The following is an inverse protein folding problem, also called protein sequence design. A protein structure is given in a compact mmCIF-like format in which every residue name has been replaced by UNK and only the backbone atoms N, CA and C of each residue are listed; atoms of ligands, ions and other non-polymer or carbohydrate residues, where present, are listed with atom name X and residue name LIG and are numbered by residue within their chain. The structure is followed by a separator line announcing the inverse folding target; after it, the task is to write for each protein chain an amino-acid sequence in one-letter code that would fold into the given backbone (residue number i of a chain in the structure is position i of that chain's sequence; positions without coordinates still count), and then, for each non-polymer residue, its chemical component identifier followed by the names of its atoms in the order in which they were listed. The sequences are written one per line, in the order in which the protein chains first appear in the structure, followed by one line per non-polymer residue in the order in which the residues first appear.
data_IF_189341867535
#
_entry.id   IF_189341867535
#
_cell.length_a   1.000
_cell.length_b   1.000
_cell.length_c   1.000
_cell.angle_alpha   90.00
_cell.angle_beta   90.00
_cell.angle_gamma   90.00
#
_symmetry.space_group_name_H-M   'P 1'
#
loop_
_entity.id
_entity.type
_entity.pdbx_description
1 polymer ?
#
# COMPACT_ATOMS: atom_id res chain seq x y z
N UNK A 1 -6.96 1.68 2.16
CA UNK A 1 -8.02 0.68 1.57
C UNK A 1 -8.02 0.37 0.70
N UNK A 2 -9.54 0.54 0.10
CA UNK A 2 -10.53 0.22 -1.05
C UNK A 2 -9.40 0.83 -1.75
N UNK A 3 -9.04 2.20 -2.46
CA UNK A 3 -8.77 3.27 -3.18
C UNK A 3 -7.35 2.86 -3.68
N UNK A 4 -6.17 2.68 -2.49
CA UNK A 4 -5.12 2.33 -2.50
C UNK A 4 -4.86 1.20 -3.20
N UNK A 5 -6.05 -0.36 -2.89
CA UNK A 5 -5.78 -1.49 -3.47
C UNK A 5 -6.10 -1.48 -4.78
N UNK A 6 -7.05 -0.94 -5.42
CA UNK A 6 -7.56 -0.70 -6.40
C UNK A 6 -6.38 -0.02 -7.43
N UNK A 7 -6.22 1.25 -7.00
CA UNK A 7 -4.83 2.21 -8.15
C UNK A 7 -3.36 1.20 -7.90
N UNK A 8 -2.97 0.45 -6.47
CA UNK A 8 -1.99 -0.71 -6.17
C UNK A 8 -1.99 -1.55 -7.75
N UNK A 9 -3.09 -2.25 -7.76
CA UNK A 9 -3.42 -3.28 -8.40
C UNK A 9 -3.24 -2.22 -10.31
N UNK A 10 -3.68 -1.24 -10.59
CA UNK A 10 -4.05 -0.58 -11.95
C UNK A 10 -2.41 -0.53 -12.45
N UNK A 11 -1.88 0.55 -11.00
CA UNK A 11 -0.15 0.79 -11.05
C UNK A 11 0.44 -0.65 -11.59
N UNK A 12 0.30 -2.11 -11.35
CA UNK A 12 0.86 -3.35 -11.72
C UNK A 12 0.15 -3.60 -13.14
N UNK A 13 -1.18 -3.20 -13.09
CA UNK A 13 -1.26 -3.39 -14.78
C UNK A 13 -0.92 -3.09 -15.96
N UNK A 14 -0.36 -1.76 -15.52
CA UNK A 14 0.70 -0.90 -16.13
C UNK A 14 2.38 -0.87 -16.37
N UNK A 15 2.50 -2.36 -15.80
CA UNK A 15 4.24 -2.13 -14.95
C UNK A 15 4.58 -0.87 -14.53
N UNK A 16 4.06 0.05 -13.67
CA UNK A 16 4.47 1.03 -13.18
C UNK A 16 5.14 1.04 -11.46
N UNK A 17 4.76 -0.15 -11.58
CA UNK A 17 5.67 -0.12 -9.84
C UNK A 17 7.07 -0.89 -9.92
N UNK A 18 7.74 -0.12 -9.16
CA UNK A 18 9.28 -0.56 -8.74
C UNK A 18 9.04 -1.83 -8.19
N UNK A 19 8.41 -2.41 -7.17
CA UNK A 19 8.74 -3.53 -6.55
C UNK A 19 6.80 -4.06 -6.86
N UNK A 20 6.92 -5.38 -6.23
CA UNK A 20 5.87 -6.15 -5.68
C UNK A 20 5.06 -5.34 -4.10
N UNK A 21 5.43 -3.96 -3.60
CA UNK A 21 5.59 -3.67 -2.50
C UNK A 21 4.58 -2.53 -2.70
N UNK A 22 3.38 -2.74 -1.69
CA UNK A 22 2.50 -1.55 -1.70
C UNK A 22 2.51 -1.29 -0.38
N UNK A 23 2.91 -0.13 0.35
CA UNK A 23 3.33 0.25 1.78
C UNK A 23 1.87 0.87 2.03
N UNK A 24 1.51 0.56 2.99
CA UNK A 24 0.18 1.58 3.97
C UNK A 24 0.50 1.59 5.55
N UNK A 25 0.09 2.48 6.23
CA UNK A 25 0.10 2.46 7.87
C UNK A 25 -0.64 1.16 8.08
N UNK A 26 -0.16 0.73 9.73
CA UNK A 26 -0.88 0.28 10.59
C UNK A 26 -2.43 0.29 10.61
N UNK A 27 -3.12 0.91 10.28
CA UNK A 27 -4.80 1.11 10.36
C UNK A 27 -5.46 0.56 8.58
N UNK A 28 -4.41 0.06 8.34
CA UNK A 28 -5.18 -0.63 6.79
C UNK A 28 -5.71 -2.01 7.78
N UNK A 29 -6.50 -2.88 6.65
CA UNK A 29 -7.36 -4.08 7.67
C UNK A 29 -6.58 -5.15 6.96
N UNK A 30 -7.55 -6.25 6.87
CA UNK A 30 -6.91 -7.75 6.67
C UNK A 30 -7.08 -7.93 5.00
N UNK A 31 -8.46 -7.29 4.81
CA UNK A 31 -9.28 -7.59 3.19
C UNK A 31 -7.90 -7.07 2.44
N UNK A 32 -7.51 -5.49 3.01
CA UNK A 32 -6.49 -4.76 2.15
C UNK A 32 -5.16 -6.55 1.73
N UNK A 33 -4.77 -6.73 2.75
CA UNK A 33 -3.81 -7.44 2.48
C UNK A 33 -4.30 -8.80 1.47
N UNK A 34 -5.02 -9.51 2.00
CA UNK A 34 -5.65 -10.61 0.96
C UNK A 34 -6.09 -10.06 -0.46
N UNK A 35 -6.52 -9.21 -0.85
CA UNK A 35 -6.58 -8.33 -2.04
C UNK A 35 -5.50 -8.36 -2.70
N UNK A 36 -4.45 -7.49 -2.14
CA UNK A 36 -3.21 -6.97 -3.12
C UNK A 36 -2.60 -8.71 -2.61
N UNK A 37 -2.65 -9.49 -2.04
CA UNK A 37 -2.11 -10.95 -2.19
C UNK A 37 -2.43 -11.59 -3.51
N UNK A 38 -4.00 -11.58 -3.17
CA UNK A 38 -4.64 -12.51 -4.69
C UNK A 38 -4.47 -11.73 -5.67
N UNK A 39 -3.25 -10.47 -6.31
CA UNK A 39 -2.89 -9.83 -7.22
C UNK A 39 -1.42 -10.18 -7.44
N UNK A 40 -0.73 -11.00 -6.34
CA UNK A 40 0.62 -11.08 -6.06
C UNK A 40 1.48 -9.88 -5.68
N UNK A 41 0.68 -9.13 -4.89
CA UNK A 41 1.29 -7.94 -4.39
C UNK A 41 1.68 -8.10 -3.44
N UNK A 42 2.28 -7.62 -2.44
CA UNK A 42 2.71 -7.44 -1.17
C UNK A 42 2.63 -5.81 -0.16
N UNK A 43 1.22 -6.22 0.84
CA UNK A 43 1.18 -5.41 1.70
C UNK A 43 2.37 -4.98 2.70
N UNK A 44 2.86 -3.90 2.78
CA UNK A 44 3.93 -3.68 3.57
C UNK A 44 3.55 -2.25 4.88
N UNK A 45 3.13 -3.23 6.03
CA UNK A 45 2.61 -2.06 7.31
C UNK A 45 3.86 -1.47 7.66
N UNK A 46 3.19 -0.21 7.78
CA UNK A 46 4.43 0.79 9.17
C UNK A 46 3.50 1.89 9.99
N UNK A 47 3.91 2.27 10.70
CA UNK A 47 3.83 3.59 11.78
C UNK A 47 3.13 4.63 11.00
N UNK A 48 1.98 5.26 11.45
CA UNK A 48 1.58 6.06 11.38
C UNK A 48 1.61 7.32 10.87
N UNK A 49 2.01 8.06 9.90
CA UNK A 49 2.33 9.41 9.48
C UNK A 49 3.13 9.11 8.01
N UNK A 50 3.18 10.08 7.39
CA UNK A 50 3.51 10.14 6.42
C UNK A 50 5.38 10.03 6.04
N UNK A 51 5.90 10.19 7.13
CA UNK A 51 7.54 10.01 7.31
C UNK A 51 7.52 8.78 7.22
N UNK A 52 6.93 8.04 8.13
CA UNK A 52 6.97 6.60 8.00
C UNK A 52 6.84 5.79 6.65
N UNK A 53 5.24 5.99 5.96
CA UNK A 53 5.42 5.95 4.43
C UNK A 53 6.65 5.73 3.72
N UNK A 54 7.09 6.89 3.83
CA UNK A 54 8.02 7.57 3.02
C UNK A 54 9.48 6.60 3.12
N UNK A 55 9.82 6.25 4.40
CA UNK A 55 10.93 5.53 4.75
C UNK A 55 10.33 4.17 4.67
N UNK A 56 8.90 3.32 4.47
CA UNK A 56 8.87 2.19 4.61
C UNK A 56 9.13 2.28 2.77
N UNK A 57 8.53 2.71 1.89
CA UNK A 57 8.62 2.94 0.57
C UNK A 57 10.12 2.76 0.41
N UNK A 58 10.93 3.74 0.75
CA UNK A 58 12.64 3.57 0.17
C UNK A 58 13.17 2.57 0.60
N UNK A 59 13.00 1.74 2.11
CA UNK A 59 13.56 0.59 2.79
C UNK A 59 12.99 -0.89 1.67
N UNK A 60 11.73 -0.85 1.03
CA UNK A 60 11.17 -1.78 -0.15
C UNK A 60 11.29 -1.47 -1.13
N UNK A 61 11.83 -0.60 -2.04
CA UNK A 61 11.97 0.06 -3.26
C UNK A 61 10.58 -0.20 -3.85
N UNK A 62 9.66 0.31 -2.93
CA UNK A 62 8.58 0.92 -3.50
C UNK A 62 8.28 1.96 -4.28
N UNK A 63 7.70 2.05 -5.03
CA UNK A 63 7.05 3.75 -5.67
C UNK A 63 5.51 3.69 -5.58
N UNK A 64 4.95 3.44 -4.31
CA UNK A 64 3.34 3.49 -4.39
C UNK A 64 2.67 3.21 -2.83
N UNK A 65 2.03 3.73 -2.35
CA UNK A 65 1.59 3.56 -1.39
C UNK A 65 0.72 4.94 -0.52
N UNK A 66 0.61 5.13 0.87
CA UNK A 66 0.00 5.74 1.39
C UNK A 66 -1.15 5.37 2.45
N UNK A 67 -1.27 6.28 3.46
CA UNK A 67 -2.03 6.51 4.65
C UNK A 67 -3.42 6.53 4.20
N UNK A 68 -4.29 5.65 4.63
CA UNK A 68 -5.96 5.89 4.63
C UNK A 68 -6.32 6.56 6.00
N UNK A 69 -6.76 7.72 5.91
CA UNK A 69 -7.36 8.50 7.04
C UNK A 69 -8.98 7.92 7.26
N UNK A 70 -9.16 7.11 8.29
CA UNK A 70 -11.05 6.92 8.42
C UNK A 70 -11.44 8.36 8.80
N UNK A 71 -12.01 8.75 7.81
CA UNK A 71 -13.14 9.50 8.65
C UNK A 71 -13.68 9.05 9.49
N UNK A 72 -13.75 10.18 10.44
CA UNK A 72 -15.03 9.78 11.41
C UNK A 72 -16.39 10.57 11.47
N UNK A 73 -17.06 10.12 10.83
CA UNK A 73 -18.55 10.35 10.48
C UNK A 73 -19.62 9.56 11.94
#
# INVERSE_FOLDING_TARGET
DKLLGVLGVYQKSKNALSSQAIVATNMSNLALKEYLKSQDLELKHCAIGDKFVSECMRLNKANFGGEQRRAYH
#
